data_IF_976007191896
#
_entry.id   IF_976007191896
#
_cell.length_a   1.000
_cell.length_b   1.000
_cell.length_c   1.000
_cell.angle_alpha   90.00
_cell.angle_beta   90.00
_cell.angle_gamma   90.00
#
_symmetry.space_group_name_H-M   'P 1'
#
loop_
_entity.id
_entity.type
_entity.pdbx_description
1 polymer ?
#
# COMPACT_ATOMS: atom_id res chain seq x y z
N UNK A 1 -13.24 4.48 4.55
CA UNK A 1 -13.46 4.98 3.58
C UNK A 1 -12.21 6.12 3.23
N UNK A 2 -11.56 7.16 4.25
CA UNK A 2 -10.60 7.53 3.46
C UNK A 2 -9.74 7.62 2.95
N UNK A 3 -9.10 6.50 3.48
CA UNK A 3 -7.41 6.11 2.56
C UNK A 3 -8.06 5.22 1.23
N UNK A 4 -8.82 4.60 0.93
CA UNK A 4 -9.31 4.16 -0.63
C UNK A 4 -9.10 5.37 -1.25
N UNK A 5 -10.20 6.71 -0.78
CA UNK A 5 -10.31 7.51 -1.53
C UNK A 5 -9.03 8.00 -2.30
N UNK A 6 -8.12 8.58 -1.32
CA UNK A 6 -6.63 8.91 -1.33
C UNK A 6 -5.97 7.94 -2.90
N UNK A 7 -5.90 6.46 -2.10
CA UNK A 7 -5.15 5.41 -3.36
C UNK A 7 -5.79 5.35 -4.47
N UNK A 8 -6.92 5.63 -4.27
CA UNK A 8 -7.92 5.51 -5.43
C UNK A 8 -7.66 6.53 -6.94
N UNK A 9 -6.69 7.50 -6.38
CA UNK A 9 -6.63 8.68 -7.00
C UNK A 9 -5.97 9.04 -8.30
N UNK A 10 -6.54 9.03 -9.41
CA UNK A 10 -5.69 9.22 -11.03
C UNK A 10 -4.43 9.63 -10.52
N UNK A 11 -4.30 10.07 -10.02
CA UNK A 11 -2.66 11.14 -9.96
C UNK A 11 -1.75 9.41 -8.97
N UNK A 12 -2.45 8.96 -8.39
CA UNK A 12 -1.56 7.63 -7.55
C UNK A 12 -1.60 6.94 -8.84
N UNK A 13 -2.51 5.83 -9.39
CA UNK A 13 -2.77 4.99 -10.28
C UNK A 13 -1.85 5.44 -11.44
N UNK A 14 -1.68 6.66 -11.72
CA UNK A 14 -0.89 7.31 -12.87
C UNK A 14 0.77 6.51 -12.40
N UNK A 15 0.81 6.81 -11.28
CA UNK A 15 2.50 6.43 -10.83
C UNK A 15 3.12 5.00 -11.41
N UNK A 16 2.05 3.73 -10.66
CA UNK A 16 2.11 3.20 -11.47
C UNK A 16 0.88 1.79 -11.65
N UNK A 17 0.86 1.86 -13.41
CA UNK A 17 -0.33 0.68 -13.86
C UNK A 17 -0.09 -0.26 -13.73
N UNK A 18 0.69 -1.20 -13.34
CA UNK A 18 0.41 -2.17 -13.04
C UNK A 18 -0.08 -2.12 -11.50
N UNK A 19 -0.11 -1.33 -10.70
CA UNK A 19 -0.76 -1.57 -9.39
C UNK A 19 -2.12 -1.72 -9.44
N UNK A 20 -2.84 -2.64 -9.04
CA UNK A 20 -4.03 -2.92 -8.71
C UNK A 20 -4.55 -2.64 -7.44
N UNK A 21 -5.79 -1.59 -7.20
CA UNK A 21 -6.27 -1.46 -6.30
C UNK A 21 -7.96 -2.08 -5.91
N UNK A 22 -7.98 -3.13 -5.24
CA UNK A 22 -9.20 -3.75 -5.15
C UNK A 22 -10.13 -2.92 -3.90
N UNK A 23 -11.71 -3.19 -3.59
CA UNK A 23 -11.94 -3.08 -3.14
C UNK A 23 -13.50 -3.85 -2.17
N UNK A 24 -13.27 -4.81 -1.10
CA UNK A 24 -14.30 -5.93 -1.10
C UNK A 24 -15.24 -5.29 0.05
N UNK A 25 -16.04 -4.83 -0.09
CA UNK A 25 -17.80 -3.82 0.51
C UNK A 25 -17.90 -5.33 1.55
N UNK A 26 -18.25 -5.28 2.55
CA UNK A 26 -18.80 -6.41 3.51
C UNK A 26 -19.78 -6.04 4.77
N UNK A 27 -21.01 -6.63 4.60
CA UNK A 27 -22.15 -6.31 5.49
C UNK A 27 -22.50 -7.48 6.75
N UNK A 28 -20.70 -8.19 6.91
CA UNK A 28 -20.92 -9.52 7.78
C UNK A 28 -20.22 -8.78 9.47
N UNK A 29 -20.27 -7.66 9.43
CA UNK A 29 -19.71 -6.89 10.72
C UNK A 29 -18.02 -6.89 11.08
N UNK A 30 -17.63 -7.69 9.82
CA UNK A 30 -15.70 -7.73 9.95
C UNK A 30 -15.13 -6.10 10.10
N UNK A 31 -14.31 -6.26 10.44
CA UNK A 31 -13.25 -5.03 10.83
C UNK A 31 -12.45 -4.73 9.27
N UNK A 32 -12.71 -3.02 9.63
CA UNK A 32 -11.91 -2.87 8.08
C UNK A 32 -10.05 -3.03 7.82
N UNK A 33 -9.83 -3.39 6.92
CA UNK A 33 -8.59 -4.60 6.63
C UNK A 33 -8.10 -3.94 5.37
N UNK A 34 -7.03 -3.00 5.47
CA UNK A 34 -6.47 -3.38 4.46
C UNK A 34 -5.06 -3.92 4.17
N UNK A 35 -5.31 -4.72 2.67
CA UNK A 35 -4.17 -5.92 2.63
C UNK A 35 -3.17 -4.66 1.16
N UNK A 36 -1.79 -4.94 1.31
CA UNK A 36 -1.21 -4.77 0.06
C UNK A 36 0.20 -5.59 0.15
N UNK A 37 0.04 -6.04 -1.00
CA UNK A 37 0.85 -6.84 -1.35
C UNK A 37 1.85 -6.33 -2.49
N UNK A 38 3.21 -6.52 -1.88
CA UNK A 38 4.85 -5.50 -3.16
C UNK A 38 4.71 -6.82 -4.03
N UNK A 39 5.26 -6.51 -5.22
CA UNK A 39 6.32 -7.43 -6.02
C UNK A 39 7.25 -8.59 -5.87
N UNK A 40 7.69 -8.12 -4.37
CA UNK A 40 8.56 -9.09 -4.17
C UNK A 40 7.82 -10.60 -3.06
N UNK A 41 6.85 -10.18 -2.97
CA UNK A 41 6.07 -11.50 -2.30
C UNK A 41 5.63 -10.85 -0.91
N UNK A 42 6.40 -9.63 -0.23
CA UNK A 42 5.46 -9.20 1.11
C UNK A 42 4.70 -8.74 1.07
N UNK A 43 4.10 -8.34 2.41
CA UNK A 43 3.16 -8.30 2.56
C UNK A 43 2.64 -6.65 3.76
N UNK A 44 1.95 -5.92 3.64
CA UNK A 44 1.37 -5.13 4.72
C UNK A 44 -0.09 -4.90 5.25
N UNK A 45 -0.09 -5.76 5.95
CA UNK A 45 -1.78 -5.58 6.66
C UNK A 45 -1.77 -4.53 7.55
N UNK A 46 -3.04 -3.71 7.34
CA UNK A 46 -3.56 -2.74 8.09
C UNK A 46 -4.75 -3.00 8.59
N UNK A 47 -4.66 -2.84 9.81
CA UNK A 47 -6.43 -2.55 10.56
C UNK A 47 -6.98 -1.93 10.94
N UNK A 48 -8.18 -1.30 9.54
CA UNK A 48 -8.63 -0.24 10.29
C UNK A 48 -9.12 0.76 11.36
N UNK A 49 -9.58 -0.62 11.75
CA UNK A 49 -10.49 -0.26 13.35
C UNK A 49 -9.30 0.75 14.38
N UNK A 50 -8.39 0.70 14.22
CA UNK A 50 -7.41 1.77 14.94
C UNK A 50 -6.17 2.11 14.72
N UNK A 51 -6.84 2.50 13.51
CA UNK A 51 -5.86 3.53 12.57
C UNK A 51 -6.32 4.36 12.07
N UNK A 52 -6.09 5.35 11.52
CA UNK A 52 -5.73 7.18 11.11
C UNK A 52 -5.81 6.67 9.70
N UNK A 53 -6.66 7.63 8.67
CA UNK A 53 -6.13 7.38 7.27
C UNK A 53 -4.35 7.87 7.41
N UNK A 54 -4.13 9.03 7.79
CA UNK A 54 -2.80 9.53 8.25
C UNK A 54 -1.77 8.09 8.40
N UNK A 55 -1.80 7.43 9.60
CA UNK A 55 -1.17 6.63 9.83
C UNK A 55 -1.00 5.24 8.77
N UNK A 56 -2.36 5.07 8.17
CA UNK A 56 -2.29 4.16 7.31
C UNK A 56 -1.11 4.58 6.24
N UNK A 57 -1.09 5.86 5.78
CA UNK A 57 -0.63 6.37 4.41
C UNK A 57 1.27 6.19 5.01
N UNK A 58 1.42 7.03 6.23
CA UNK A 58 2.65 6.78 6.80
C UNK A 58 3.13 5.32 6.62
N UNK A 59 2.39 4.37 7.02
CA UNK A 59 3.06 3.06 7.05
C UNK A 59 3.14 2.66 5.58
N UNK A 60 2.19 2.69 4.46
CA UNK A 60 2.82 2.50 3.04
C UNK A 60 3.72 3.32 2.65
N UNK A 61 4.26 4.72 2.99
CA UNK A 61 4.94 5.29 1.97
C UNK A 61 6.29 4.85 2.75
N UNK A 62 6.34 4.70 3.82
CA UNK A 62 7.64 4.05 4.26
C UNK A 62 7.91 2.72 3.83
N UNK A 63 7.17 2.10 4.01
CA UNK A 63 7.16 0.73 2.83
C UNK A 63 8.15 0.74 1.65
N UNK A 64 6.58 1.49 0.79
CA UNK A 64 7.36 1.92 -0.42
C UNK A 64 8.78 2.58 -0.53
N UNK A 65 9.50 3.99 -0.22
CA UNK A 65 11.18 3.81 0.46
C UNK A 65 11.68 2.52 1.15
N UNK A 66 11.41 2.52 1.87
CA UNK A 66 11.90 1.50 2.17
C UNK A 66 12.40 0.49 1.17
N UNK A 67 11.93 0.17 0.44
CA UNK A 67 12.13 -0.92 -1.06
C UNK A 67 12.17 -0.33 -1.91
N UNK A 68 12.19 0.89 -2.32
CA UNK A 68 13.11 1.58 -3.00
C UNK A 68 14.56 1.80 -3.31
N UNK A 69 14.93 1.51 -1.40
CA UNK A 69 16.53 2.13 -1.72
C UNK A 69 16.78 0.47 -1.30
N UNK A 70 16.04 -0.99 -1.00
CA UNK A 70 16.50 -1.86 -1.52
C UNK A 70 16.67 -2.20 -2.90
N UNK A 71 16.40 -1.91 -3.81
CA UNK A 71 16.09 -1.67 -4.87
C UNK A 71 17.21 -1.15 -5.71
N UNK A 72 17.13 -0.48 -5.56
CA UNK A 72 18.34 0.67 -6.01
C UNK A 72 19.70 0.24 -4.89
N UNK A 73 19.85 -0.19 -4.43
CA UNK A 73 21.04 -1.09 -3.43
C UNK A 73 21.64 -2.27 -4.23
N UNK A 74 20.41 -3.13 -4.82
CA UNK A 74 20.98 -4.36 -5.24
C UNK A 74 21.52 -4.00 -6.82
N UNK A 75 20.66 -2.72 -7.67
CA UNK A 75 21.07 -2.68 -8.64
C UNK A 75 22.72 -2.06 -8.64
N UNK A 76 23.22 -1.17 -7.61
CA UNK A 76 24.39 -0.79 -7.60
C UNK A 76 25.75 -1.88 -7.30
N UNK A 77 24.97 -3.23 -6.85
CA UNK A 77 25.82 -4.16 -6.55
C UNK A 77 25.92 -5.47 -7.26
N UNK A 78 25.15 -5.55 -8.58
CA UNK A 78 24.91 -6.37 -9.69
C UNK A 78 26.08 -5.54 -10.93
N UNK A 79 26.46 -4.53 -10.66
CA UNK A 79 27.06 -3.35 -12.15
C UNK A 79 28.68 -3.42 -11.42
#
# INVERSE_FOLDING_TARGET
>A
RKFLGYINHKRIQATNRNCEVMADVRHDGSEPLVDVMFADGDRLIMKGANLTTIEMLMALGSRCNAKELKEEQKSKKKS
#
